data_IF_249806939666
#
_entry.id   IF_249806939666
#
_cell.length_a   1.000
_cell.length_b   1.000
_cell.length_c   1.000
_cell.angle_alpha   90.00
_cell.angle_beta   90.00
_cell.angle_gamma   90.00
#
_symmetry.space_group_name_H-M   'P 1'
#
loop_
_entity.id
_entity.type
_entity.pdbx_description
1 polymer ?
#
# COMPACT_ATOMS: atom_id res chain seq x y z
N UNK A 1 1.58 20.35 -14.07
CA UNK A 1 1.65 19.04 -13.01
C UNK A 1 1.95 19.47 -11.49
N UNK A 2 2.42 20.31 -11.26
CA UNK A 2 2.32 20.79 -10.24
C UNK A 2 1.28 21.00 -9.44
N UNK A 3 -0.03 21.39 -10.01
CA UNK A 3 -1.63 21.01 -9.51
C UNK A 3 -2.19 19.83 -9.37
N UNK A 4 -1.73 19.45 -10.31
CA UNK A 4 -2.33 17.72 -9.95
C UNK A 4 -2.27 16.82 -9.12
N UNK A 5 -0.58 17.30 -8.77
CA UNK A 5 0.03 16.56 -7.58
C UNK A 5 -0.23 17.31 -6.46
N UNK A 6 -0.75 18.67 -5.75
CA UNK A 6 -1.00 19.38 -5.23
C UNK A 6 -2.55 18.70 -4.70
N UNK A 7 -3.19 19.36 -6.32
CA UNK A 7 -4.57 19.12 -5.78
C UNK A 7 -5.44 18.04 -6.69
N UNK A 8 -5.24 17.11 -7.60
CA UNK A 8 -5.74 16.36 -8.30
C UNK A 8 -6.72 15.41 -7.86
N UNK A 9 -7.87 15.21 -8.09
CA UNK A 9 -8.89 14.91 -7.84
C UNK A 9 -8.45 12.92 -7.72
N UNK A 10 -7.61 12.58 -7.83
CA UNK A 10 -7.39 10.82 -8.68
C UNK A 10 -5.85 10.62 -7.82
N UNK A 11 -6.00 10.60 -6.24
CA UNK A 11 -4.62 10.48 -5.48
C UNK A 11 -3.57 8.62 -5.83
N UNK A 12 -4.51 7.78 -5.88
CA UNK A 12 -4.32 6.78 -6.35
C UNK A 12 -3.43 6.79 -7.55
N UNK A 13 -4.11 7.01 -8.66
CA UNK A 13 -3.11 7.34 -9.93
C UNK A 13 -2.33 8.39 -9.82
N UNK A 14 -2.67 9.01 -9.41
CA UNK A 14 -1.01 9.97 -9.28
C UNK A 14 0.19 8.93 -8.22
N UNK A 15 -0.22 8.68 -7.87
CA UNK A 15 1.07 7.57 -6.63
C UNK A 15 1.40 6.43 -7.74
N UNK A 16 0.76 5.44 -8.55
CA UNK A 16 0.79 5.20 -9.54
C UNK A 16 1.78 5.47 -10.80
N UNK A 17 1.26 6.39 -11.22
CA UNK A 17 2.07 7.51 -12.56
C UNK A 17 3.58 8.06 -11.57
N UNK A 18 3.48 8.49 -10.20
CA UNK A 18 4.38 8.81 -9.59
C UNK A 18 6.18 8.11 -9.18
N UNK A 19 5.71 6.59 -8.93
CA UNK A 19 5.86 5.86 -8.55
C UNK A 19 6.78 5.46 -10.08
N UNK A 20 6.25 5.38 -11.53
CA UNK A 20 7.07 4.81 -12.46
C UNK A 20 7.69 5.84 -12.54
N UNK A 21 7.55 7.30 -12.92
CA UNK A 21 9.00 8.40 -12.88
C UNK A 21 10.03 8.16 -11.96
N UNK A 22 9.74 7.85 -10.53
CA UNK A 22 10.64 7.73 -9.70
C UNK A 22 11.79 6.39 -9.92
N UNK A 23 11.10 5.46 -10.28
CA UNK A 23 11.96 4.06 -11.17
C UNK A 23 12.19 4.52 -12.32
N UNK A 24 11.88 5.22 -13.26
CA UNK A 24 12.36 5.75 -14.33
C UNK A 24 13.86 6.45 -14.61
N UNK A 25 14.00 7.29 -12.88
CA UNK A 25 15.69 7.75 -13.04
C UNK A 25 15.82 7.35 -11.76
N UNK A 26 15.99 6.18 -11.21
CA UNK A 26 16.49 5.15 -10.60
C UNK A 26 16.72 6.15 -8.99
N UNK A 27 15.37 6.81 -8.75
CA UNK A 27 15.16 7.47 -7.31
C UNK A 27 14.68 6.20 -6.50
N UNK A 28 14.13 5.41 -6.41
CA UNK A 28 13.74 4.01 -5.80
C UNK A 28 15.37 2.94 -5.56
N UNK A 29 15.88 2.65 -6.74
CA UNK A 29 17.38 1.88 -6.62
C UNK A 29 17.88 2.62 -7.33
N UNK A 30 19.23 2.38 -7.34
CA UNK A 30 20.81 3.17 -7.98
C UNK A 30 20.66 3.77 -9.39
N UNK A 31 20.92 4.53 -9.69
CA UNK A 31 20.99 5.27 -10.46
C UNK A 31 21.18 4.96 -12.44
N UNK A 32 19.74 4.59 -12.45
CA UNK A 32 19.99 4.17 -14.01
C UNK A 32 20.13 5.12 -15.00
N UNK A 33 20.86 5.41 -15.86
CA UNK A 33 21.37 6.33 -16.87
C UNK A 33 19.64 6.87 -17.60
N UNK A 34 19.48 8.11 -17.04
CA UNK A 34 17.99 8.70 -17.59
C UNK A 34 17.87 9.10 -18.88
N UNK A 35 16.87 8.22 -19.39
CA UNK A 35 16.44 8.14 -20.85
C UNK A 35 16.60 9.27 -21.94
N UNK A 36 17.09 9.36 -22.83
CA UNK A 36 17.63 10.16 -23.59
C UNK A 36 15.64 11.63 -23.82
N UNK A 37 14.74 10.19 -23.78
CA UNK A 37 13.03 10.59 -24.05
C UNK A 37 12.43 10.60 -22.74
N UNK A 38 13.14 10.90 -21.78
CA UNK A 38 12.26 10.97 -20.23
C UNK A 38 11.27 12.34 -20.54
N UNK A 39 9.82 11.99 -19.65
CA UNK A 39 8.83 12.90 -19.34
C UNK A 39 9.62 14.14 -18.79
N UNK A 40 10.21 13.85 -17.80
CA UNK A 40 10.83 15.16 -16.73
C UNK A 40 12.32 15.37 -16.67
N UNK A 41 12.94 16.16 -16.43
CA UNK A 41 14.16 15.62 -15.97
C UNK A 41 14.22 15.41 -14.19
N UNK A 42 15.12 14.75 -13.61
CA UNK A 42 15.66 14.20 -12.41
C UNK A 42 15.28 15.27 -11.80
N UNK A 43 15.62 16.45 -11.57
CA UNK A 43 15.19 17.71 -10.29
C UNK A 43 13.88 17.87 -10.56
N UNK A 44 12.84 17.91 -11.38
CA UNK A 44 11.45 18.01 -11.74
C UNK A 44 10.81 16.93 -10.83
N UNK A 45 11.36 15.48 -11.10
CA UNK A 45 10.69 14.29 -10.65
C UNK A 45 11.26 14.54 -9.42
N UNK A 46 12.14 14.66 -8.67
CA UNK A 46 12.23 15.07 -7.55
C UNK A 46 11.64 16.07 -6.28
N UNK A 47 11.45 17.35 -7.13
CA UNK A 47 10.29 17.81 -6.84
C UNK A 47 8.66 17.54 -6.72
N UNK A 48 8.53 17.17 -7.72
CA UNK A 48 7.03 16.42 -8.07
C UNK A 48 7.34 15.65 -6.68
N UNK A 49 7.33 14.32 -6.52
CA UNK A 49 7.85 13.49 -5.52
C UNK A 49 7.38 14.27 -4.03
N UNK A 50 8.51 15.14 -3.58
CA UNK A 50 8.58 15.94 -2.05
C UNK A 50 7.08 16.36 -2.29
N UNK A 51 6.23 17.39 -3.36
CA UNK A 51 5.34 17.52 -3.04
C UNK A 51 4.15 16.78 -2.97
N UNK A 52 4.59 15.30 -3.54
CA UNK A 52 3.13 14.30 -3.30
C UNK A 52 3.60 14.02 -1.87
N UNK A 53 4.43 13.06 -1.18
CA UNK A 53 4.71 12.86 -0.82
C UNK A 53 3.96 13.72 0.38
N UNK A 54 4.27 15.26 0.89
CA UNK A 54 3.81 16.03 1.97
C UNK A 54 2.24 15.81 1.52
N UNK A 55 1.34 15.61 0.65
CA UNK A 55 0.49 15.37 0.31
C UNK A 55 -0.01 14.33 0.56
N UNK A 56 0.70 12.94 0.72
CA UNK A 56 0.23 11.69 1.52
C UNK A 56 0.22 11.82 2.57
N UNK A 57 1.08 12.30 3.13
CA UNK A 57 1.41 12.08 4.74
C UNK A 57 0.25 12.92 5.35
N UNK A 58 -0.98 14.16 4.62
CA UNK A 58 -2.42 14.43 4.98
C UNK A 58 -3.39 13.34 5.81
N UNK A 59 -3.83 14.05 7.35
CA UNK A 59 -5.03 13.06 7.18
C UNK A 59 -6.30 13.09 6.71
N UNK A 60 -6.56 13.73 5.74
CA UNK A 60 -7.98 13.45 4.48
C UNK A 60 -7.16 12.48 3.44
N UNK A 61 -6.04 12.35 2.98
CA UNK A 61 -5.92 11.23 2.19
C UNK A 61 -5.27 10.06 2.86
N UNK A 62 -4.91 10.22 4.42
CA UNK A 62 -4.79 8.68 5.29
C UNK A 62 -6.19 8.22 5.35
N UNK A 63 -7.08 9.08 5.57
CA UNK A 63 -8.65 8.79 5.92
C UNK A 63 -9.02 7.90 4.44
N UNK A 64 -8.75 8.38 3.34
CA UNK A 64 -9.32 7.92 2.15
C UNK A 64 -8.64 6.61 1.47
N UNK A 65 -7.66 6.25 2.27
CA UNK A 65 -6.93 4.70 2.04
C UNK A 65 -7.94 4.04 3.11
N UNK A 66 -8.46 4.02 4.27
CA UNK A 66 -9.15 3.25 4.58
C UNK A 66 -10.85 3.45 4.09
N UNK A 67 -11.50 3.82 2.66
CA UNK A 67 -11.93 3.71 1.81
C UNK A 67 -12.38 3.01 1.14
N UNK A 68 -10.62 2.61 0.30
CA UNK A 68 -10.62 2.12 -0.75
C UNK A 68 -9.69 0.13 -0.55
N UNK A 69 -10.52 -0.43 -1.40
CA UNK A 69 -9.42 -1.70 -1.99
C UNK A 69 -8.28 -1.92 -2.37
N UNK A 70 -7.29 -2.97 -2.15
CA UNK A 70 -6.12 -2.85 -3.36
C UNK A 70 -5.16 -1.31 -2.81
N UNK A 71 -5.21 -1.14 -1.53
CA UNK A 71 -3.98 -0.34 -1.29
C UNK A 71 -2.45 -0.81 -1.40
N UNK A 72 -2.18 -1.99 -1.68
CA UNK A 72 -1.05 -1.97 -1.41
C UNK A 72 0.13 -1.18 -2.03
N UNK A 73 -0.66 -1.34 -3.49
CA UNK A 73 0.41 -0.61 -4.23
C UNK A 73 0.92 0.69 -4.30
N UNK A 74 -0.24 1.48 -3.05
CA UNK A 74 0.10 3.09 -3.04
C UNK A 74 1.01 2.72 -1.78
N UNK A 75 0.95 2.11 -0.98
CA UNK A 75 1.60 1.91 0.06
C UNK A 75 3.21 1.64 -0.04
N UNK A 76 3.58 0.86 -1.18
CA UNK A 76 4.70 1.12 -1.79
C UNK A 76 4.88 2.14 -2.52
N UNK A 77 4.28 2.43 -3.10
CA UNK A 77 4.24 4.35 -3.53
C UNK A 77 4.77 5.69 -2.57
N UNK A 78 3.93 5.46 -1.23
CA UNK A 78 4.47 6.33 -0.64
C UNK A 78 5.59 5.86 0.22
N UNK A 79 5.83 4.67 0.43
CA UNK A 79 7.15 4.57 0.32
C UNK A 79 8.88 5.32 -0.04
N UNK A 80 8.38 4.75 -1.37
CA UNK A 80 9.11 4.78 -2.12
C UNK A 80 9.40 6.41 -2.22
N UNK A 81 8.07 7.23 -2.13
CA UNK A 81 8.54 8.68 -2.42
C UNK A 81 8.68 9.36 -1.00
N UNK A 82 8.40 9.18 0.29
CA UNK A 82 8.62 9.04 1.44
C UNK A 82 9.76 8.28 2.48
N UNK A 83 9.55 7.96 2.84
CA UNK A 83 10.30 6.82 3.57
C UNK A 83 9.42 5.44 4.25
N UNK A 84 10.16 4.26 4.37
CA UNK A 84 9.53 3.05 5.28
C UNK A 84 8.68 3.53 6.44
N UNK A 85 9.22 4.09 7.43
CA UNK A 85 9.34 4.52 8.86
C UNK A 85 7.94 5.34 8.67
N UNK A 86 7.81 6.19 7.53
CA UNK A 86 6.87 7.29 7.43
C UNK A 86 5.57 6.12 7.30
N UNK A 87 5.61 5.23 6.32
CA UNK A 87 4.56 3.81 6.44
C UNK A 87 4.17 3.04 7.10
N UNK A 88 5.51 2.74 8.27
CA UNK A 88 5.15 1.87 9.25
C UNK A 88 4.43 1.97 10.29
N UNK A 89 4.63 3.68 10.72
CA UNK A 89 4.45 4.80 11.50
C UNK A 89 2.69 4.58 11.56
N UNK A 90 1.81 4.86 10.38
CA UNK A 90 0.43 4.82 9.95
C UNK A 90 0.18 4.12 9.82
N UNK A 91 0.52 2.49 9.69
CA UNK A 91 0.59 1.21 9.84
C UNK A 91 -0.10 1.05 11.29
N UNK A 92 1.16 1.52 12.28
CA UNK A 92 0.44 1.15 13.65
C UNK A 92 -0.78 1.90 14.23
N UNK A 93 -0.45 3.11 13.63
CA UNK A 93 -2.01 3.98 14.34
C UNK A 93 -3.34 3.33 13.53
N UNK A 94 -3.21 3.04 12.76
CA UNK A 94 -4.52 1.97 12.01
C UNK A 94 -4.47 0.82 12.84
N UNK A 95 -3.54 0.33 12.79
CA UNK A 95 -3.51 -1.37 13.57
C UNK A 95 -3.95 -0.94 14.81
N UNK A 96 -3.57 -0.40 15.80
CA UNK A 96 -3.87 -0.06 16.69
C UNK A 96 -4.74 -0.83 17.77
N UNK A 97 -6.06 -1.34 16.92
CA UNK A 97 -6.95 -2.00 16.99
C UNK A 97 -7.31 -3.51 16.74
N UNK A 98 -7.78 -4.35 17.14
CA UNK A 98 -8.06 -5.49 16.51
C UNK A 98 -9.13 -5.28 14.99
N UNK A 99 -9.94 -4.41 14.88
CA UNK A 99 -10.79 -3.89 13.95
C UNK A 99 -10.24 -3.24 12.86
N UNK A 100 -9.27 -2.05 13.54
CA UNK A 100 -8.19 -1.51 12.58
C UNK A 100 -7.34 -2.73 11.43
N UNK A 101 -6.47 -3.48 12.43
CA UNK A 101 -5.56 -4.50 11.82
C UNK A 101 -6.50 -5.19 10.42
N UNK A 102 -8.40 -5.83 11.17
CA UNK A 102 -8.72 -6.64 10.19
C UNK A 102 -8.97 -5.42 8.53
N UNK A 103 -9.19 -4.18 9.22
CA UNK A 103 -9.33 -3.50 8.07
C UNK A 103 -8.62 -3.28 7.04
N UNK A 104 -7.35 -3.01 7.60
CA UNK A 104 -6.43 -2.80 7.15
C UNK A 104 -5.92 -3.87 6.08
N UNK A 105 -5.80 -5.49 7.11
CA UNK A 105 -5.63 -6.27 6.46
C UNK A 105 -6.40 -6.51 4.45
N UNK A 106 -7.27 -6.54 4.73
CA UNK A 106 -8.78 -6.28 3.75
C UNK A 106 -8.52 -5.60 2.41
N UNK A 107 -7.80 -4.33 2.57
CA UNK A 107 -7.64 -3.39 1.72
C UNK A 107 -6.52 -3.68 1.21
N UNK A 108 -5.49 -4.61 2.21
CA UNK A 108 -4.37 -4.81 1.84
C UNK A 108 -4.28 -6.07 1.18
N UNK A 109 -5.39 -6.90 0.17
CA UNK A 109 -5.45 -7.89 -0.32
C UNK A 109 -5.36 -7.44 -1.93
N UNK A 110 -4.60 -8.29 -2.44
CA UNK A 110 -4.29 -8.85 -3.61
C UNK A 110 -5.47 -9.09 -4.44
N UNK A 111 -6.05 -9.15 -5.92
CA UNK A 111 -7.33 -9.67 -6.58
C UNK A 111 -5.86 -10.75 -7.37
N UNK A 112 -6.20 -12.06 -7.15
CA UNK A 112 -5.43 -12.85 -8.33
C UNK A 112 -6.83 -13.99 -9.25
N UNK A 113 -6.39 -14.06 -10.35
CA UNK A 113 -6.88 -14.63 -11.73
C UNK A 113 -6.28 -16.22 -11.73
N UNK A 114 -6.83 -17.11 -11.54
CA UNK A 114 -6.73 -18.35 -12.04
C UNK A 114 -7.27 -19.17 -13.25
N UNK A 115 -6.80 -19.63 -14.20
CA UNK A 115 -7.82 -20.20 -15.25
C UNK A 115 -8.48 -21.52 -14.67
N UNK A 116 -7.89 -22.18 -13.34
CA UNK A 116 -9.12 -23.27 -12.44
C UNK A 116 -9.68 -22.66 -11.47
N UNK A 117 -9.32 -21.51 -10.95
CA UNK A 117 -10.13 -21.24 -9.31
C UNK A 117 -11.26 -19.82 -9.95
N UNK A 118 -10.73 -19.09 -11.04
CA UNK A 118 -11.48 -18.06 -11.07
C UNK A 118 -10.74 -17.14 -10.62
N UNK A 119 -11.47 -15.59 -10.56
CA UNK A 119 -10.65 -14.74 -9.41
C UNK A 119 -10.89 -15.20 -7.75
N UNK A 120 -9.74 -15.03 -7.22
CA UNK A 120 -9.98 -14.82 -5.47
C UNK A 120 -9.08 -13.75 -5.30
N UNK A 121 -9.34 -13.52 -4.30
CA UNK A 121 -8.51 -12.82 -2.96
C UNK A 121 -7.75 -13.43 -2.28
N UNK A 122 -6.06 -12.49 -2.34
CA UNK A 122 -5.40 -13.19 -1.25
C UNK A 122 -4.64 -12.12 -0.22
N UNK A 123 -3.99 -12.18 0.89
CA UNK A 123 -2.90 -11.45 1.35
C UNK A 123 -1.40 -12.20 0.70
N UNK A 124 -1.05 -11.60 -0.20
CA UNK A 124 0.52 -12.07 -0.32
C UNK A 124 1.66 -11.67 0.76
N UNK A 125 1.57 -12.50 1.61
CA UNK A 125 2.26 -12.08 2.95
C UNK A 125 3.89 -11.89 2.57
N UNK A 126 4.94 -12.34 1.76
CA UNK A 126 5.83 -11.40 1.20
C UNK A 126 5.67 -10.13 1.09
N UNK A 127 4.70 -9.61 0.83
CA UNK A 127 4.52 -8.19 0.08
C UNK A 127 4.06 -7.38 1.07
N UNK A 128 3.26 -7.89 1.71
CA UNK A 128 2.13 -7.19 2.96
C UNK A 128 3.23 -6.98 4.27
N UNK A 129 4.11 -8.10 4.94
CA UNK A 129 5.33 -8.15 6.03
C UNK A 129 6.13 -7.08 6.10
N UNK A 130 6.94 -6.70 4.83
CA UNK A 130 7.40 -5.29 5.04
C UNK A 130 6.92 -3.78 5.99
N UNK A 131 5.51 -4.15 5.72
CA UNK A 131 5.08 -2.51 6.50
C UNK A 131 4.79 -3.10 7.72
N UNK A 132 4.90 -4.01 8.33
CA UNK A 132 4.61 -4.08 10.04
C UNK A 132 6.22 -4.31 10.78
N UNK A 133 5.89 -4.05 11.74
CA UNK A 133 7.60 -4.30 12.57
C UNK A 133 7.38 -5.57 13.05
N UNK A 134 6.63 -6.15 13.60
CA UNK A 134 6.17 -7.95 13.66
C UNK A 134 5.38 -7.90 13.32
N UNK A 135 5.60 -8.70 11.91
CA UNK A 135 4.30 -9.61 11.02
C UNK A 135 4.42 -11.20 11.85
N UNK A 136 5.29 -11.52 12.60
CA UNK A 136 5.12 -13.13 13.38
C UNK A 136 4.11 -12.76 14.41
N UNK A 137 4.57 -12.10 15.55
CA UNK A 137 3.13 -11.21 15.79
C UNK A 137 1.73 -11.18 15.82
N UNK A 138 1.75 -10.43 14.73
CA UNK A 138 0.23 -10.10 13.66
C UNK A 138 -0.08 -11.52 13.33
N UNK A 139 0.66 -12.64 12.65
CA UNK A 139 -0.13 -13.92 12.33
C UNK A 139 -0.57 -14.10 13.46
N UNK A 140 0.16 -14.60 14.92
CA UNK A 140 -0.08 -15.43 16.44
C UNK A 140 -1.42 -14.71 16.53
N UNK A 141 -1.86 -13.05 16.31
CA UNK A 141 -3.10 -12.79 16.81
C UNK A 141 -3.95 -12.84 15.95
N UNK A 142 -3.75 -12.73 14.64
CA UNK A 142 -4.53 -13.17 13.76
C UNK A 142 -5.38 -15.01 13.81
N UNK A 143 -4.35 -15.41 14.32
CA UNK A 143 -4.75 -16.89 14.43
C UNK A 143 -5.52 -17.54 15.84
N UNK A 144 -5.71 -16.37 16.50
CA UNK A 144 -5.81 -16.38 17.82
C UNK A 144 -7.55 -15.93 17.59
N UNK A 145 -7.64 -14.88 16.97
CA UNK A 145 -8.81 -14.09 16.80
C UNK A 145 -9.67 -14.82 15.77
N UNK A 146 -9.05 -15.47 14.39
CA UNK A 146 -9.81 -16.22 13.90
C UNK A 146 -10.15 -18.09 13.85
N UNK A 147 -9.71 -18.44 14.98
CA UNK A 147 -10.00 -19.81 15.82
C UNK A 147 -10.93 -19.45 16.33
N UNK A 148 -12.49 -18.68 16.35
CA UNK A 148 -13.40 -18.48 17.48
C UNK A 148 -14.28 -19.29 16.19
N UNK A 149 -15.28 -19.87 16.83
CA UNK A 149 -16.58 -19.73 16.21
C UNK A 149 -17.75 -19.41 15.54
N UNK A 150 -17.68 -17.58 15.98
CA UNK A 150 -18.21 -17.06 15.74
C UNK A 150 -17.31 -15.70 15.33
N UNK A 151 -17.20 -15.45 14.03
CA UNK A 151 -16.38 -14.79 12.86
C UNK A 151 -17.84 -13.46 12.26
N UNK A 152 -17.01 -12.66 12.64
CA UNK A 152 -17.87 -11.49 11.86
C UNK A 152 -17.47 -11.79 10.25
N UNK A 153 -18.44 -10.74 9.10
CA UNK A 153 -18.05 -11.44 7.95
C UNK A 153 -17.19 -10.54 7.80
N UNK A 154 -16.32 -9.60 8.22
CA UNK A 154 -14.96 -9.23 7.84
C UNK A 154 -13.46 -10.33 7.99
N UNK A 155 -13.80 -10.68 9.34
CA UNK A 155 -12.73 -11.97 10.10
C UNK A 155 -13.21 -13.04 8.64
N UNK A 156 -14.23 -13.47 8.23
CA UNK A 156 -14.13 -14.46 7.60
C UNK A 156 -13.89 -14.34 6.36
N UNK A 157 -13.80 -13.41 5.56
CA UNK A 157 -12.98 -12.67 4.38
C UNK A 157 -11.81 -12.95 4.76
N UNK A 158 -10.99 -12.01 5.49
CA UNK A 158 -10.04 -12.39 6.15
C UNK A 158 -9.02 -13.37 6.48
N UNK A 159 -10.29 -14.39 6.77
CA UNK A 159 -9.59 -16.22 6.91
C UNK A 159 -9.19 -16.74 5.38
N UNK A 160 -10.30 -16.37 5.13
CA UNK A 160 -10.66 -17.03 3.62
C UNK A 160 -9.15 -16.12 2.92
N UNK A 161 -8.89 -15.08 2.97
CA UNK A 161 -7.51 -14.79 1.85
C UNK A 161 -6.54 -14.57 2.42
N UNK A 162 -5.93 -14.95 3.76
CA UNK A 162 -4.87 -15.64 4.08
C UNK A 162 -4.67 -17.25 3.98
N UNK A 163 -5.80 -17.72 3.78
CA UNK A 163 -5.76 -19.46 3.21
C UNK A 163 -5.22 -19.36 1.52
N UNK A 164 -5.55 -18.50 0.99
CA UNK A 164 -5.21 -17.96 -0.65
C UNK A 164 -3.92 -18.20 -0.54
N UNK A 165 -2.71 -17.74 0.20
CA UNK A 165 -1.52 -17.70 0.24
C UNK A 165 -0.69 -18.49 0.33
N UNK A 166 -1.50 -20.12 0.42
CA UNK A 166 -0.34 -20.94 0.68
C UNK A 166 -0.53 -21.61 -0.99
#
# INVERSE_FOLDING_TARGET
MEKLIVTGASPFWIADFMRDLIWEHGLAQNAVPSPSDALFSRDITERLRDRFAERMSQPELKQQLLLRQSILGYLYAWRDMSSDEAVKQWVREVTATDEGLVNLLIRLQTSVFSSHRGAYRRIARDQVSPFFDDWSAVEEKLKVMLSGNELTPEQEELKSALGNDD
#
